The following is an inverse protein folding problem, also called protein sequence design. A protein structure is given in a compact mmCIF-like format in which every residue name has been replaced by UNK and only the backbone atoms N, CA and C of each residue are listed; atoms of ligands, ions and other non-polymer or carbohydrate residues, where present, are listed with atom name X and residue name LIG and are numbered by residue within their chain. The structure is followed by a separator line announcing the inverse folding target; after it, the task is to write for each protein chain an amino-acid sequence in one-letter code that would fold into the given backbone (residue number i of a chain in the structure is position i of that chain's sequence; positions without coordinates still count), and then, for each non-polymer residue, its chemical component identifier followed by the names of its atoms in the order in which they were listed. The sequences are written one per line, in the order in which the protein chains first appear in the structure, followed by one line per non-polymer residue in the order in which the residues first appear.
data_IF_666434163936
#
_entry.id   IF_666434163936
#
_cell.length_a   1.000
_cell.length_b   1.000
_cell.length_c   1.000
_cell.angle_alpha   90.00
_cell.angle_beta   90.00
_cell.angle_gamma   90.00
#
_symmetry.space_group_name_H-M   'P 1'
#
loop_
_entity.id
_entity.type
_entity.pdbx_description
1 polymer ?
#
# COMPACT_ATOMS: atom_id res chain seq x y z
N UNK A 1 -33.52 -27.42 32.86
CA UNK A 1 -32.61 -27.52 33.29
C UNK A 1 -31.62 -26.50 32.84
N UNK A 2 -31.38 -25.13 32.27
CA UNK A 2 -31.47 -24.27 33.67
C UNK A 2 -31.02 -23.25 31.90
N UNK A 3 -31.98 -22.22 31.85
CA UNK A 3 -32.22 -20.40 32.46
C UNK A 3 -31.07 -19.66 31.15
N UNK A 4 -31.24 -18.85 30.43
CA UNK A 4 -31.05 -17.55 30.13
C UNK A 4 -29.50 -17.18 30.34
N UNK A 5 -29.22 -16.58 29.48
CA UNK A 5 -27.89 -15.81 28.86
C UNK A 5 -27.92 -14.81 28.19
N UNK A 6 -28.97 -13.64 28.08
CA UNK A 6 -29.08 -12.97 27.19
C UNK A 6 -27.88 -11.83 27.60
N UNK A 7 -26.93 -11.58 26.68
CA UNK A 7 -25.64 -10.79 26.52
C UNK A 7 -26.32 -9.37 26.30
N UNK A 8 -26.47 -8.54 27.45
CA UNK A 8 -26.92 -6.91 26.74
C UNK A 8 -25.77 -6.27 25.95
N UNK A 9 -26.07 -6.02 25.15
CA UNK A 9 -25.48 -4.51 24.65
C UNK A 9 -25.40 -3.40 25.05
N UNK A 10 -24.53 -3.03 26.44
CA UNK A 10 -23.93 -2.53 26.90
C UNK A 10 -23.41 -1.36 26.24
N UNK A 11 -23.94 -0.54 25.65
CA UNK A 11 -23.64 0.79 25.34
C UNK A 11 -22.18 1.32 25.24
N UNK A 12 -21.61 2.29 24.11
CA UNK A 12 -20.29 2.63 24.02
C UNK A 12 -20.20 3.74 24.73
N UNK A 13 -20.56 4.11 25.81
CA UNK A 13 -20.42 5.21 26.51
C UNK A 13 -19.42 5.30 27.46
N UNK A 14 -18.44 4.21 27.90
CA UNK A 14 -17.59 4.23 28.69
C UNK A 14 -15.98 4.90 27.70
N UNK A 15 -15.97 4.56 27.13
CA UNK A 15 -14.43 4.62 26.44
C UNK A 15 -14.71 6.60 25.81
N UNK A 16 -15.47 6.64 25.50
CA UNK A 16 -15.71 7.94 24.80
C UNK A 16 -15.73 9.14 26.31
N UNK A 17 -16.15 8.63 26.97
CA UNK A 17 -15.87 9.42 28.66
C UNK A 17 -14.41 9.81 29.59
N UNK A 18 -13.74 8.28 28.80
CA UNK A 18 -12.29 8.08 29.28
C UNK A 18 -11.44 8.73 28.46
N UNK A 19 -11.68 8.57 27.14
CA UNK A 19 -10.98 10.05 25.89
C UNK A 19 -11.37 11.65 26.51
N UNK A 20 -12.46 11.82 26.92
CA UNK A 20 -12.83 13.02 27.42
C UNK A 20 -12.00 13.80 28.66
N UNK A 21 -12.01 12.53 29.41
CA UNK A 21 -11.62 12.71 31.16
C UNK A 21 -9.72 13.24 31.25
N UNK A 22 -9.44 12.25 30.59
CA UNK A 22 -7.93 12.57 29.75
C UNK A 22 -7.37 13.73 29.01
N UNK A 23 -8.48 14.15 27.97
CA UNK A 23 -8.23 15.52 27.42
C UNK A 23 -8.68 16.83 28.43
N UNK A 24 -9.42 16.74 29.21
CA UNK A 24 -9.40 17.64 30.71
C UNK A 24 -8.65 17.74 31.66
N UNK A 25 -8.11 16.55 31.39
CA UNK A 25 -6.71 16.40 32.67
C UNK A 25 -5.49 17.04 31.65
N UNK A 26 -5.10 16.80 30.80
CA UNK A 26 -4.18 17.30 29.54
C UNK A 26 -4.06 18.68 29.72
N UNK A 27 -5.58 19.55 29.86
CA UNK A 27 -5.73 20.64 29.47
C UNK A 27 -5.65 21.41 31.40
N UNK A 28 -6.20 20.88 32.25
CA UNK A 28 -5.54 21.17 34.02
C UNK A 28 -4.78 21.15 34.05
N UNK A 29 -3.55 20.11 33.78
CA UNK A 29 -2.11 20.04 33.81
C UNK A 29 -1.69 21.45 33.44
N UNK A 30 -1.89 21.78 31.77
CA UNK A 30 -1.49 22.58 31.35
C UNK A 30 -1.65 23.97 32.03
N UNK A 31 -3.08 24.13 32.19
CA UNK A 31 -3.76 25.32 33.03
C UNK A 31 -2.67 25.36 34.26
N UNK A 32 -2.52 24.58 34.76
CA UNK A 32 -1.98 24.56 36.13
C UNK A 32 -0.61 24.82 36.40
N UNK A 33 0.42 24.50 35.17
CA UNK A 33 1.52 25.18 34.89
C UNK A 33 1.55 26.26 34.43
N UNK A 34 0.82 26.51 33.57
CA UNK A 34 0.76 28.55 33.12
C UNK A 34 -0.17 29.32 34.23
N UNK A 35 -0.41 28.70 35.35
CA UNK A 35 -1.14 29.84 36.65
C UNK A 35 0.15 29.44 37.75
N UNK A 36 0.87 28.65 37.68
CA UNK A 36 2.19 28.47 38.87
C UNK A 36 3.16 29.08 37.96
N UNK A 37 2.90 29.59 37.12
CA UNK A 37 4.82 30.40 36.42
C UNK A 37 3.76 31.63 36.60
N UNK A 38 2.30 32.23 36.70
CA UNK A 38 2.73 33.51 37.20
C UNK A 38 2.36 33.70 38.52
N UNK A 39 2.28 32.62 39.37
CA UNK A 39 2.33 32.66 40.99
C UNK A 39 4.27 32.95 41.07
N UNK A 40 5.20 32.10 40.76
CA UNK A 40 5.87 32.38 41.22
C UNK A 40 6.29 33.68 40.21
N UNK A 41 6.01 34.20 39.74
CA UNK A 41 6.33 35.07 38.79
C UNK A 41 6.04 36.77 39.89
N UNK A 42 4.95 36.86 40.96
CA UNK A 42 4.39 37.73 41.87
C UNK A 42 4.81 37.24 43.14
N UNK A 43 5.50 36.30 43.45
CA UNK A 43 6.01 36.17 44.85
C UNK A 43 7.36 37.30 45.36
N UNK A 44 7.01 37.81 46.39
CA UNK A 44 7.75 38.92 46.75
C UNK A 44 8.83 38.68 47.62
N UNK A 45 8.95 37.48 48.40
CA UNK A 45 9.56 36.92 49.77
C UNK A 45 9.61 35.38 49.27
N UNK A 46 11.02 34.68 50.01
CA UNK A 46 11.32 33.01 49.63
C UNK A 46 10.69 32.77 50.42
N UNK A 47 10.06 32.84 51.42
CA UNK A 47 9.03 32.23 52.04
C UNK A 47 8.10 31.71 51.52
N UNK A 48 7.09 32.22 50.43
CA UNK A 48 6.09 31.71 49.72
C UNK A 48 6.44 31.29 48.31
N UNK A 49 7.86 31.51 47.97
CA UNK A 49 8.03 30.48 46.74
C UNK A 49 7.83 28.84 47.38
N UNK A 50 8.79 28.98 48.86
CA UNK A 50 8.78 27.35 49.18
C UNK A 50 7.28 27.16 49.19
N UNK A 51 6.46 27.94 49.82
CA UNK A 51 5.41 27.53 50.33
C UNK A 51 4.47 27.06 48.86
N UNK A 52 4.74 27.70 47.77
CA UNK A 52 4.28 27.32 46.49
C UNK A 52 4.04 26.20 45.98
N UNK A 53 6.14 25.72 45.90
CA UNK A 53 6.95 24.38 45.51
C UNK A 53 6.14 23.19 46.59
N UNK A 54 6.22 23.40 47.61
CA UNK A 54 5.20 22.22 48.10
C UNK A 54 4.22 22.07 47.86
N UNK A 55 2.80 23.08 47.64
CA UNK A 55 1.50 22.74 47.30
C UNK A 55 1.77 22.06 45.81
N UNK A 56 2.87 22.79 44.85
CA UNK A 56 2.61 22.30 43.53
C UNK A 56 3.45 20.68 43.19
N UNK A 57 4.46 20.31 43.98
CA UNK A 57 4.64 18.93 44.45
C UNK A 57 3.56 17.95 45.16
N UNK A 58 2.64 18.48 45.93
CA UNK A 58 1.31 17.30 46.08
C UNK A 58 0.47 17.57 45.36
N UNK A 59 0.18 18.40 44.38
CA UNK A 59 -0.60 18.18 43.09
C UNK A 59 -0.07 17.20 42.10
N UNK A 60 1.29 17.31 42.10
CA UNK A 60 2.02 16.53 40.96
C UNK A 60 1.62 14.96 41.26
N UNK A 61 2.61 14.58 42.81
CA UNK A 61 1.78 13.42 43.56
C UNK A 61 0.67 12.97 43.40
N UNK A 62 -0.31 13.83 43.09
CA UNK A 62 -1.06 12.89 43.29
C UNK A 62 -2.06 12.78 41.84
N UNK A 63 -1.68 13.47 41.05
CA UNK A 63 -2.14 13.58 39.52
C UNK A 63 -1.35 12.43 39.10
N UNK A 64 0.06 11.74 39.53
CA UNK A 64 1.26 10.91 39.03
C UNK A 64 -0.01 9.34 39.82
N UNK A 65 -0.12 9.48 41.54
CA UNK A 65 -1.35 8.67 41.84
C UNK A 65 -2.47 8.43 40.52
N UNK A 66 -2.94 9.40 40.46
CA UNK A 66 -3.93 9.28 39.87
C UNK A 66 -4.17 8.31 38.27
N UNK A 67 -2.92 8.90 37.42
CA UNK A 67 -2.46 8.03 36.42
C UNK A 67 -1.96 6.77 36.72
N UNK A 68 -1.24 6.48 37.75
CA UNK A 68 -1.13 4.96 37.92
C UNK A 68 -2.35 4.05 38.28
N UNK A 69 -3.34 4.53 38.57
CA UNK A 69 -4.53 3.73 39.25
C UNK A 69 -5.56 3.73 37.69
N UNK A 70 -5.99 4.98 36.86
CA UNK A 70 -6.17 4.57 35.61
C UNK A 70 -5.00 3.13 34.62
N UNK A 71 -4.11 3.44 34.69
CA UNK A 71 -3.25 2.81 33.73
C UNK A 71 -3.52 0.94 34.53
N UNK A 72 -3.86 0.70 35.95
CA UNK A 72 -3.87 -0.24 36.91
C UNK A 72 -5.90 -0.65 36.05
N UNK A 73 -6.14 0.03 36.36
CA UNK A 73 -7.76 -0.42 35.54
C UNK A 73 -8.29 -0.52 34.20
N UNK A 74 -7.06 0.06 33.29
CA UNK A 74 -7.15 0.04 31.98
C UNK A 74 -6.64 -1.57 32.10
N UNK A 75 -5.57 -1.94 32.27
CA UNK A 75 -5.06 -3.09 32.70
C UNK A 75 -5.74 -4.72 33.51
N UNK A 76 -6.48 -4.04 34.26
CA UNK A 76 -7.76 -5.26 34.58
C UNK A 76 -8.94 -4.69 34.08
N UNK A 77 -9.35 -4.08 32.85
CA UNK A 77 -10.30 -4.14 32.09
C UNK A 77 -9.51 -4.95 30.62
N UNK A 78 -8.66 -4.80 30.37
CA UNK A 78 -7.83 -5.96 29.69
C UNK A 78 -7.97 -7.54 30.32
N UNK A 79 -9.31 -7.83 30.45
CA UNK A 79 -9.05 -9.16 30.51
C UNK A 79 -8.95 -9.94 29.41
N UNK A 80 -7.65 -11.14 29.79
CA UNK A 80 -7.42 -11.77 28.80
C UNK A 80 -8.44 -12.68 27.97
N UNK A 81 -8.83 -13.02 29.20
CA UNK A 81 -10.54 -13.89 28.45
C UNK A 81 -11.59 -13.43 27.46
N UNK A 82 -11.56 -12.02 27.54
CA UNK A 82 -12.14 -10.75 26.83
C UNK A 82 -11.68 -9.95 25.63
N UNK A 83 -10.06 -10.03 26.01
CA UNK A 83 -9.12 -9.44 24.87
C UNK A 83 -9.46 -10.71 23.73
N UNK A 84 -10.39 -9.81 23.09
CA UNK A 84 -10.16 -11.42 21.33
C UNK A 84 -8.91 -12.20 21.06
N UNK A 85 -9.32 -13.02 21.34
CA UNK A 85 -8.47 -14.56 21.38
C UNK A 85 -7.86 -15.13 20.40
N UNK A 86 -8.41 -14.00 18.96
CA UNK A 86 -7.76 -14.30 17.89
C UNK A 86 -6.95 -12.97 17.47
N UNK A 87 -5.90 -12.98 17.40
CA UNK A 87 -5.03 -12.00 16.94
C UNK A 87 -5.43 -12.52 15.07
N UNK A 88 -6.08 -11.90 14.67
CA UNK A 88 -6.21 -11.94 12.81
C UNK A 88 -5.05 -11.73 12.30
N UNK A 89 -3.43 -11.58 13.20
CA UNK A 89 -2.76 -11.70 12.10
C UNK A 89 -1.40 -12.24 13.68
N UNK A 90 -2.03 -13.74 13.87
CA UNK A 90 -0.77 -14.14 14.71
C UNK A 90 0.52 -14.13 14.21
N UNK A 91 1.65 -13.87 14.63
CA UNK A 91 3.18 -14.11 15.05
C UNK A 91 3.54 -14.54 13.80
N UNK A 92 4.31 -14.42 12.74
CA UNK A 92 5.43 -15.16 11.53
C UNK A 92 6.55 -16.03 12.77
N UNK A 93 6.35 -15.93 13.82
CA UNK A 93 7.40 -16.51 14.53
C UNK A 93 6.76 -17.34 15.54
N UNK A 94 5.36 -17.40 15.90
CA UNK A 94 4.62 -17.88 17.28
C UNK A 94 5.13 -17.41 18.79
N UNK A 95 6.13 -16.96 18.82
CA UNK A 95 6.83 -16.60 19.95
C UNK A 95 6.01 -15.81 21.57
N UNK A 96 5.32 -14.64 20.75
CA UNK A 96 4.36 -13.94 21.83
C UNK A 96 2.76 -13.46 20.91
N UNK A 97 2.43 -13.32 22.08
CA UNK A 97 0.83 -12.33 21.62
C UNK A 97 1.83 -10.98 21.09
N UNK A 98 0.72 -10.58 19.87
CA UNK A 98 0.97 -8.84 19.81
C UNK A 98 0.09 -8.13 20.58
N UNK A 99 1.02 -6.97 21.17
CA UNK A 99 0.47 -5.89 22.03
C UNK A 99 -0.64 -5.43 21.34
N UNK A 100 -1.78 -4.30 21.96
CA UNK A 100 -2.70 -4.23 20.86
C UNK A 100 -2.39 -3.23 20.44
N UNK A 101 -1.35 -2.04 20.50
CA UNK A 101 -0.62 -1.04 20.40
C UNK A 101 0.14 -1.59 18.29
N UNK A 102 0.47 -2.89 18.55
CA UNK A 102 1.34 -3.43 17.16
C UNK A 102 0.07 -3.93 16.30
N UNK A 103 -0.93 -4.81 16.95
CA UNK A 103 -2.59 -4.84 15.81
C UNK A 103 -2.87 -4.21 15.63
N UNK A 104 -3.39 -2.60 16.27
CA UNK A 104 -3.76 -1.19 15.57
C UNK A 104 -2.82 -0.64 14.51
N UNK A 105 -1.63 -0.83 14.90
CA UNK A 105 -0.55 -0.16 13.88
C UNK A 105 -0.22 -1.39 12.13
N UNK A 106 -0.74 -2.79 12.51
CA UNK A 106 -0.76 -3.95 11.40
C UNK A 106 -2.18 -3.45 10.73
N UNK A 107 -3.33 -3.02 11.66
CA UNK A 107 -4.56 -2.79 11.02
C UNK A 107 -4.78 -1.75 10.12
N UNK A 108 -3.87 -0.46 10.22
CA UNK A 108 -4.25 0.70 10.03
C UNK A 108 -3.45 0.53 8.75
N UNK A 109 -2.24 -0.11 8.55
CA UNK A 109 -1.52 0.05 7.45
C UNK A 109 -1.99 -1.04 6.46
N UNK A 110 -2.82 -1.99 7.19
CA UNK A 110 -3.55 -3.10 5.57
C UNK A 110 -4.53 -2.13 5.47
N UNK A 111 -5.47 -1.32 6.02
CA UNK A 111 -6.62 -0.33 5.61
C UNK A 111 -6.34 0.47 4.56
N UNK A 112 -4.60 1.20 4.71
CA UNK A 112 -4.08 2.17 4.28
C UNK A 112 -3.59 1.66 2.47
N UNK A 113 -3.50 0.35 2.88
CA UNK A 113 -2.41 -0.35 1.56
C UNK A 113 -4.04 -0.58 0.63
N UNK A 114 -4.94 -1.16 1.58
CA UNK A 114 -6.54 -1.41 0.65
C UNK A 114 -6.69 0.02 0.00
N UNK A 115 -6.97 0.96 0.15
CA UNK A 115 -7.54 1.98 0.12
C UNK A 115 -6.22 2.74 -1.03
N UNK A 116 -5.34 2.89 -0.87
CA UNK A 116 -4.14 3.11 -1.89
C UNK A 116 -4.47 1.90 -3.40
N UNK A 117 -4.34 1.05 -2.76
CA UNK A 117 -4.49 0.12 -4.05
C UNK A 117 -5.58 0.03 -4.70
N UNK A 118 -6.61 0.62 -3.93
CA UNK A 118 -7.82 0.65 -4.93
C UNK A 118 -7.81 1.65 -5.80
N UNK A 119 -7.35 3.09 -5.27
CA UNK A 119 -7.27 4.85 -6.08
C UNK A 119 -5.95 3.73 -6.69
N UNK A 120 -4.95 3.46 -7.14
CA UNK A 120 -4.22 2.96 -8.00
C UNK A 120 -5.19 1.83 -9.18
N UNK A 121 -5.79 1.42 -8.55
CA UNK A 121 -6.65 0.71 -9.31
C UNK A 121 -7.76 1.28 -10.51
N UNK A 122 -8.31 2.72 -9.34
CA UNK A 122 -9.29 3.27 -9.99
C UNK A 122 -8.22 4.69 -11.43
N UNK A 123 -6.86 4.44 -11.31
CA UNK A 123 -6.02 5.20 -12.21
C UNK A 123 -6.44 4.30 -13.48
N UNK A 124 -6.66 3.19 -13.45
CA UNK A 124 -7.74 2.51 -15.12
C UNK A 124 -8.72 3.05 -15.54
N UNK A 125 -9.63 3.98 -15.17
CA UNK A 125 -10.56 4.77 -15.10
C UNK A 125 -9.87 6.10 -15.89
N UNK A 126 -8.89 6.20 -15.36
CA UNK A 126 -8.04 7.49 -15.84
C UNK A 126 -7.64 7.30 -16.95
N UNK A 127 -6.62 5.89 -16.97
CA UNK A 127 -6.22 5.85 -18.39
C UNK A 127 -7.31 5.33 -19.63
N UNK A 128 -8.40 4.99 -19.52
CA UNK A 128 -9.52 4.90 -20.36
C UNK A 128 -9.83 5.94 -20.82
N UNK A 129 -10.06 7.01 -20.20
CA UNK A 129 -10.67 8.53 -20.46
C UNK A 129 -9.69 8.90 -21.63
N UNK A 130 -8.05 9.26 -20.49
CA UNK A 130 -7.36 9.71 -21.58
C UNK A 130 -7.27 9.70 -23.13
N UNK A 131 -7.02 8.41 -22.93
CA UNK A 131 -6.66 7.37 -24.26
C UNK A 131 -7.92 7.97 -25.45
N UNK A 132 -9.37 7.37 -24.44
CA UNK A 132 -10.64 7.54 -25.70
C UNK A 132 -10.82 9.33 -25.90
N UNK A 133 -10.20 9.93 -24.96
CA UNK A 133 -9.97 11.38 -25.13
C UNK A 133 -8.97 11.90 -26.53
N UNK A 134 -7.80 11.10 -26.43
CA UNK A 134 -7.42 11.21 -27.64
C UNK A 134 -6.96 10.62 -28.70
N UNK A 135 -8.14 9.54 -29.16
CA UNK A 135 -8.51 8.51 -30.39
C UNK A 135 -9.38 9.35 -30.95
N UNK A 136 -9.51 9.44 -32.12
CA UNK A 136 -10.74 9.26 -33.38
C UNK A 136 -11.94 8.98 -32.74
N UNK A 137 -12.84 9.38 -32.73
CA UNK A 137 -14.14 8.44 -31.90
C UNK A 137 -14.64 7.36 -32.56
N UNK A 138 -13.92 6.55 -33.92
CA UNK A 138 -14.29 5.46 -34.36
C UNK A 138 -13.90 4.37 -33.88
N UNK A 139 -12.32 4.78 -32.98
CA UNK A 139 -11.84 4.02 -32.71
C UNK A 139 -11.70 4.01 -30.97
N UNK A 140 -12.91 4.61 -30.12
CA UNK A 140 -12.73 4.66 -28.85
C UNK A 140 -13.35 3.62 -28.17
N UNK A 141 -14.66 3.14 -29.21
CA UNK A 141 -15.28 1.69 -28.51
C UNK A 141 -13.85 0.35 -28.08
N UNK A 142 -12.98 0.26 -29.04
CA UNK A 142 -11.69 -0.63 -29.44
C UNK A 142 -10.68 -0.52 -27.75
N UNK A 143 -10.45 1.34 -27.92
CA UNK A 143 -9.44 1.59 -26.78
C UNK A 143 -9.69 1.67 -25.35
N UNK A 144 -11.21 1.42 -25.08
CA UNK A 144 -12.33 1.41 -24.23
C UNK A 144 -12.23 -0.11 -23.70
N UNK A 145 -12.58 -0.90 -24.42
CA UNK A 145 -12.13 -2.99 -24.38
C UNK A 145 -10.81 -3.12 -24.30
N UNK A 146 -9.54 -2.50 -24.70
CA UNK A 146 -8.21 -2.51 -24.30
C UNK A 146 -7.99 -1.98 -23.14
N UNK A 147 -8.23 -1.41 -22.47
CA UNK A 147 -8.42 -0.54 -20.93
C UNK A 147 -8.69 -1.72 -20.05
N UNK A 148 -10.16 -2.26 -20.50
CA UNK A 148 -10.88 -3.55 -19.69
C UNK A 148 -9.41 -4.54 -19.63
N UNK A 149 -9.63 -5.26 -20.44
CA UNK A 149 -9.08 -6.18 -20.97
C UNK A 149 -7.39 -6.37 -20.18
N UNK A 150 -6.54 -5.06 -20.24
CA UNK A 150 -5.75 -5.28 -19.66
C UNK A 150 -5.65 -5.34 -17.88
N UNK A 151 -7.12 -4.88 -17.39
CA UNK A 151 -7.34 -5.38 -16.25
C UNK A 151 -7.37 -7.44 -15.66
N UNK A 152 -8.37 -7.29 -16.93
CA UNK A 152 -8.62 -8.69 -17.24
C UNK A 152 -7.13 -9.73 -16.98
N UNK A 153 -6.63 -9.85 -18.50
CA UNK A 153 -5.85 -10.46 -18.81
C UNK A 153 -4.71 -10.57 -17.75
N UNK A 154 -4.02 -8.82 -17.53
CA UNK A 154 -3.18 -8.40 -16.25
C UNK A 154 -3.30 -9.07 -15.37
N UNK A 155 -4.88 -9.21 -14.60
CA UNK A 155 -4.80 -10.48 -13.30
C UNK A 155 -4.16 -11.28 -13.13
N UNK A 156 -4.81 -12.13 -14.48
CA UNK A 156 -4.13 -13.75 -15.07
C UNK A 156 -2.80 -13.77 -15.40
N UNK A 157 -2.13 -12.95 -16.13
CA UNK A 157 -0.68 -12.74 -16.40
C UNK A 157 -0.22 -13.00 -14.32
N UNK A 158 -0.49 -11.71 -14.19
CA UNK A 158 0.54 -11.76 -12.83
C UNK A 158 -0.23 -12.43 -11.64
N UNK A 159 -1.36 -12.92 -11.56
CA UNK A 159 -1.73 -14.43 -11.00
C UNK A 159 -0.83 -15.54 -11.14
N UNK A 160 -1.09 -15.97 -12.59
CA UNK A 160 -0.05 -17.20 -12.49
C UNK A 160 1.30 -17.32 -12.84
N UNK A 161 1.84 -15.90 -12.83
CA UNK A 161 3.57 -16.02 -13.39
C UNK A 161 3.78 -14.65 -12.75
N UNK A 162 3.22 -13.51 -12.85
CA UNK A 162 3.98 -12.50 -12.85
C UNK A 162 4.21 -12.18 -11.23
N UNK A 163 3.56 -12.46 -10.27
CA UNK A 163 3.82 -12.78 -8.99
C UNK A 163 5.20 -13.67 -8.51
N UNK A 164 5.22 -14.79 -9.00
CA UNK A 164 6.38 -15.63 -8.89
C UNK A 164 7.73 -14.91 -9.48
N UNK A 165 7.73 -14.11 -11.04
CA UNK A 165 9.12 -13.70 -11.06
C UNK A 165 9.49 -12.15 -10.33
N UNK A 166 8.32 -11.52 -9.81
CA UNK A 166 8.12 -10.26 -9.18
C UNK A 166 9.47 -10.55 -7.66
N UNK A 167 8.22 -11.50 -6.88
CA UNK A 167 8.99 -11.27 -5.60
C UNK A 167 8.59 -12.83 -4.49
N UNK A 168 8.61 -13.81 -5.73
CA UNK A 168 8.93 -15.17 -5.10
C UNK A 168 10.62 -15.60 -5.39
N UNK A 169 11.15 -16.69 -4.29
CA UNK A 169 12.29 -17.13 -5.06
C UNK A 169 13.68 -17.40 -3.37
N UNK A 170 14.01 -17.89 -3.45
CA UNK A 170 15.30 -17.61 -2.40
C UNK A 170 15.87 -16.20 -2.18
N UNK A 171 15.62 -15.87 -1.05
CA UNK A 171 16.24 -14.81 -0.32
C UNK A 171 17.11 -15.34 0.43
N UNK A 172 18.64 -14.58 0.09
CA UNK A 172 20.13 -14.63 1.07
C UNK A 172 19.54 -14.00 2.52
N UNK A 173 20.46 -14.52 3.32
CA UNK A 173 20.21 -14.07 4.83
C UNK A 173 20.53 -12.45 4.66
N UNK A 174 21.33 -11.87 3.84
CA UNK A 174 21.04 -10.10 3.71
C UNK A 174 19.84 -9.85 3.10
N UNK A 175 18.70 -10.52 3.09
CA UNK A 175 17.56 -9.97 2.37
C UNK A 175 17.71 -10.09 0.88
N UNK A 176 19.01 -9.79 0.20
CA UNK A 176 18.63 -9.68 -1.11
C UNK A 176 18.39 -11.24 -1.85
N UNK A 177 18.23 -11.36 -2.96
CA UNK A 177 17.70 -12.51 -3.87
C UNK A 177 18.59 -13.29 -4.11
N UNK A 178 18.48 -15.14 -4.12
CA UNK A 178 20.00 -15.33 -4.65
C UNK A 178 20.05 -15.68 -5.98
N UNK A 179 19.59 -15.48 -6.98
CA UNK A 179 19.53 -15.45 -8.49
C UNK A 179 19.58 -14.45 -8.30
N UNK A 180 19.45 -13.53 -8.33
CA UNK A 180 19.65 -11.67 -8.52
C UNK A 180 18.91 -11.50 -9.60
N UNK A 181 18.10 -12.33 -10.49
CA UNK A 181 17.23 -11.69 -11.60
C UNK A 181 15.93 -11.74 -11.80
N UNK A 182 15.50 -12.65 -11.25
CA UNK A 182 13.89 -13.21 -11.65
C UNK A 182 13.53 -14.65 -10.33
N UNK A 183 12.44 -14.61 -10.14
CA UNK A 183 11.74 -15.27 -9.29
C UNK A 183 11.55 -16.71 -10.01
N UNK A 184 10.94 -18.01 -9.40
CA UNK A 184 11.07 -19.00 -9.64
C UNK A 184 10.01 -19.92 -8.55
N UNK A 185 8.83 -19.31 -7.52
CA UNK A 185 8.36 -19.77 -7.05
C UNK A 185 6.83 -19.04 -6.80
N UNK A 186 6.27 -20.16 -6.10
CA UNK A 186 4.68 -19.59 -5.76
C UNK A 186 4.17 -19.30 -7.17
N UNK A 187 4.20 -19.91 -8.33
CA UNK A 187 3.51 -19.83 -9.57
C UNK A 187 1.79 -20.22 -9.27
N UNK A 188 1.10 -19.78 -10.63
CA UNK A 188 -0.12 -20.00 -10.32
C UNK A 188 -0.76 -19.92 -8.51
N UNK A 189 -0.08 -18.92 -7.61
CA UNK A 189 -0.79 -18.88 -6.60
C UNK A 189 -0.65 -19.69 -5.50
N UNK A 190 0.61 -20.78 -5.81
CA UNK A 190 1.52 -22.00 -5.03
C UNK A 190 1.30 -21.32 -3.77
N UNK A 191 1.17 -21.43 -2.27
CA UNK A 191 1.39 -21.21 -1.00
C UNK A 191 0.92 -19.85 -0.90
N UNK A 192 0.03 -19.09 -1.86
CA UNK A 192 -0.27 -17.72 -1.75
C UNK A 192 -1.12 -17.38 -0.41
N UNK A 193 -1.65 -18.58 0.18
CA UNK A 193 -2.47 -18.53 1.26
C UNK A 193 -2.01 -19.62 1.78
N UNK A 194 -1.15 -19.62 2.55
CA UNK A 194 -0.81 -20.62 3.77
C UNK A 194 -2.07 -21.13 4.67
N UNK A 195 -1.80 -22.42 5.15
CA UNK A 195 -2.92 -22.42 6.17
C UNK A 195 -1.97 -23.39 7.10
N UNK A 196 -2.10 -22.74 8.70
CA UNK A 196 -1.35 -23.56 10.10
C UNK A 196 -2.38 -24.44 9.75
N UNK A 197 -1.29 -25.67 11.09
CA UNK A 197 -1.54 -26.95 11.50
C UNK A 197 -3.02 -27.02 12.26
N UNK A 198 -3.32 -26.01 13.01
CA UNK A 198 -4.72 -25.29 13.27
C UNK A 198 -5.85 -25.21 12.67
N UNK A 199 -5.66 -25.32 11.14
CA UNK A 199 -6.87 -24.85 10.06
C UNK A 199 -6.92 -23.35 10.00
N UNK A 200 -6.26 -22.37 10.61
CA UNK A 200 -6.51 -21.13 10.21
C UNK A 200 -5.25 -20.49 8.93
N UNK A 201 -5.63 -20.06 8.54
CA UNK A 201 -5.09 -19.08 7.14
C UNK A 201 -3.84 -18.72 7.94
N UNK A 202 -2.60 -18.81 7.71
CA UNK A 202 -1.42 -18.00 8.11
C UNK A 202 -1.80 -16.86 7.83
N UNK A 203 -1.62 -15.60 8.56
CA UNK A 203 -1.56 -14.08 8.44
C UNK A 203 -0.27 -13.71 7.67
N UNK A 204 -0.36 -12.87 6.78
CA UNK A 204 0.73 -12.58 5.86
C UNK A 204 0.54 -11.38 4.98
N UNK A 205 1.54 -10.53 5.28
CA UNK A 205 1.51 -9.01 3.89
C UNK A 205 1.13 -9.88 2.49
N UNK A 206 1.19 -10.67 1.96
CA UNK A 206 1.51 -11.18 0.80
C UNK A 206 0.37 -11.43 -0.05
N UNK A 207 -1.01 -11.25 0.32
CA UNK A 207 -1.94 -11.07 -0.21
C UNK A 207 -2.27 -9.48 -0.48
N UNK A 208 -2.13 -8.48 0.08
CA UNK A 208 -2.41 -7.25 0.53
C UNK A 208 -1.25 -6.26 -0.58
N UNK A 209 -0.32 -6.91 -0.34
CA UNK A 209 0.85 -6.57 -1.09
C UNK A 209 0.69 -7.33 -2.61
N UNK A 210 0.29 -7.88 -3.11
CA UNK A 210 -0.42 -8.98 -4.15
C UNK A 210 -1.05 -7.97 -5.05
N UNK A 211 -2.25 -7.39 -4.14
CA UNK A 211 -3.30 -6.84 -4.51
C UNK A 211 -2.71 -5.19 -5.13
N UNK A 212 -1.70 -4.91 -3.83
CA UNK A 212 -0.91 -3.29 -4.57
C UNK A 212 -0.11 -3.49 -5.55
N UNK A 213 0.73 -4.01 -5.87
CA UNK A 213 1.92 -4.05 -6.90
C UNK A 213 0.80 -4.99 -8.28
N UNK A 214 -0.17 -5.60 -7.99
CA UNK A 214 -1.30 -5.80 -9.32
C UNK A 214 -1.72 -4.79 -10.27
N UNK A 215 -1.96 -3.35 -8.95
CA UNK A 215 -2.41 -2.45 -9.90
C UNK A 215 -1.15 -1.63 -10.09
N UNK A 216 -0.48 -1.81 -9.94
CA UNK A 216 1.15 -1.21 -10.37
C UNK A 216 1.19 -2.15 -12.10
N UNK A 217 1.04 -3.24 -12.48
CA UNK A 217 1.29 -3.80 -13.13
C UNK A 217 0.20 -3.87 -14.37
N UNK A 218 -0.81 -3.81 -13.76
CA UNK A 218 -1.78 -3.22 -14.36
C UNK A 218 -1.89 -1.41 -15.48
N UNK A 219 -1.35 -1.02 -14.31
CA UNK A 219 -0.78 0.74 -14.93
C UNK A 219 0.25 0.42 -16.01
N UNK A 220 1.10 -0.56 -15.99
CA UNK A 220 2.23 -0.60 -16.77
C UNK A 220 1.83 -0.75 -18.12
N UNK A 221 0.96 -1.90 -18.09
CA UNK A 221 0.57 -2.80 -19.32
C UNK A 221 -0.36 -1.59 -20.44
N UNK A 222 -1.63 -0.91 -19.34
CA UNK A 222 -2.44 -0.22 -19.95
C UNK A 222 -1.42 1.28 -20.99
N UNK A 223 -0.13 1.99 -20.39
CA UNK A 223 0.73 3.05 -20.68
C UNK A 223 0.75 2.46 -22.35
N UNK A 224 1.38 1.43 -22.29
CA UNK A 224 1.43 0.65 -23.62
C UNK A 224 -0.11 0.52 -24.62
N UNK A 225 -1.55 0.17 -24.02
CA UNK A 225 -2.63 0.95 -24.93
C UNK A 225 -2.35 1.74 -25.91
N UNK A 226 -2.21 2.98 -25.05
CA UNK A 226 -2.21 4.34 -25.52
C UNK A 226 -1.09 4.57 -26.06
N UNK A 227 -0.43 4.00 -26.16
CA UNK A 227 1.05 4.27 -27.16
C UNK A 227 0.75 3.89 -28.39
N UNK A 228 0.16 2.60 -28.33
CA UNK A 228 -0.60 1.72 -29.36
C UNK A 228 -1.60 2.09 -30.31
N UNK A 229 -2.38 2.72 -29.70
CA UNK A 229 -3.86 3.13 -29.91
C UNK A 229 -4.30 3.40 -31.31
N UNK A 230 -4.98 2.52 -31.86
CA UNK A 230 -5.63 3.24 -33.39
C UNK A 230 -4.65 2.06 -34.29
N UNK A 231 -3.84 1.17 -33.97
CA UNK A 231 -3.32 1.19 -35.19
C UNK A 231 -3.18 -0.55 -34.99
N UNK A 232 -3.01 -1.63 -33.69
CA UNK A 232 -2.94 -2.90 -33.00
C UNK A 232 -4.25 -3.60 -33.05
N UNK A 233 -4.35 -4.81 -33.80
CA UNK A 233 -5.20 -6.14 -34.12
C UNK A 233 -5.62 -6.33 -32.24
N UNK A 234 -7.12 -6.53 -31.87
CA UNK A 234 -6.85 -6.60 -30.57
C UNK A 234 -6.55 -7.84 -30.09
N UNK A 235 -6.48 -9.67 -30.80
CA UNK A 235 -5.83 -10.18 -30.58
C UNK A 235 -4.36 -10.29 -30.24
N UNK A 236 -3.49 -9.07 -30.85
CA UNK A 236 -2.10 -9.51 -30.73
C UNK A 236 -1.71 -8.49 -29.22
N UNK A 237 -2.93 -7.36 -29.26
CA UNK A 237 -2.55 -6.28 -27.58
C UNK A 237 -2.95 -7.91 -26.86
N UNK A 238 -3.74 -8.94 -26.79
CA UNK A 238 -4.09 -9.45 -25.50
C UNK A 238 -2.64 -10.55 -25.72
N UNK A 239 -2.09 -10.80 -26.28
CA UNK A 239 -1.34 -11.37 -26.06
C UNK A 239 0.46 -10.73 -25.42
N UNK A 240 0.40 -9.63 -26.09
CA UNK A 240 1.69 -8.50 -25.52
C UNK A 240 0.91 -8.39 -23.84
N UNK A 241 -0.52 -8.05 -23.94
CA UNK A 241 -0.69 -7.50 -22.43
C UNK A 241 -0.34 -8.68 -21.28
N UNK A 242 -0.55 -10.00 -21.43
CA UNK A 242 -0.76 -11.20 -20.96
C UNK A 242 1.54 -11.36 -20.95
N UNK A 243 1.61 -11.24 -22.37
CA UNK A 243 3.28 -11.30 -21.88
C UNK A 243 3.86 -10.24 -21.12
N UNK A 244 3.04 -8.89 -21.18
CA UNK A 244 4.10 -7.79 -20.12
C UNK A 244 3.59 -7.67 -18.84
N UNK A 245 2.21 -8.14 -18.44
CA UNK A 245 1.96 -8.57 -16.94
C UNK A 245 2.57 -9.84 -16.44
N UNK A 246 2.89 -11.16 -17.19
CA UNK A 246 3.68 -12.14 -16.44
C UNK A 246 4.82 -12.16 -16.95
N UNK A 247 5.57 -11.39 -17.49
CA UNK A 247 7.23 -11.77 -17.81
C UNK A 247 7.78 -10.35 -17.90
N UNK A 248 7.56 -9.66 -18.61
CA UNK A 248 8.24 -8.25 -18.83
C UNK A 248 8.39 -7.27 -18.00
N UNK A 249 7.03 -6.89 -17.29
CA UNK A 249 6.87 -6.12 -16.14
C UNK A 249 7.52 -6.53 -14.95
N UNK A 250 6.90 -8.19 -14.10
CA UNK A 250 7.41 -8.46 -13.37
C UNK A 250 8.58 -8.76 -13.19
N UNK A 251 9.69 -9.17 -14.30
CA UNK A 251 11.30 -9.50 -14.13
C UNK A 251 12.03 -7.68 -14.41
N UNK A 252 11.36 -6.77 -14.69
CA UNK A 252 12.01 -5.50 -13.89
C UNK A 252 11.50 -4.84 -12.63
N UNK A 253 10.62 -5.71 -11.86
CA UNK A 253 10.52 -5.55 -10.79
C UNK A 253 10.85 -6.20 -9.75
N UNK A 254 11.20 -7.35 -10.07
CA UNK A 254 12.52 -8.87 -9.44
C UNK A 254 13.94 -7.61 -9.13
N UNK A 255 14.47 -6.70 -10.57
CA UNK A 255 15.62 -6.38 -10.50
C UNK A 255 15.84 -5.56 -9.30
N UNK A 256 14.36 -4.75 -9.15
CA UNK A 256 14.55 -3.61 -8.23
C UNK A 256 13.55 -4.01 -6.78
N UNK A 257 12.62 -3.29 -6.96
CA UNK A 257 11.35 -3.98 -5.47
C UNK A 257 11.11 -5.43 -4.97
N UNK A 258 11.98 -5.85 -5.93
CA UNK A 258 12.48 -7.57 -5.13
C UNK A 258 13.37 -7.76 -4.88
N UNK A 259 14.23 -6.81 -4.74
CA UNK A 259 15.32 -7.12 -4.44
C UNK A 259 16.35 -7.63 -4.82
N UNK A 260 16.69 -7.59 -6.18
CA UNK A 260 17.07 -8.35 -6.82
C UNK A 260 18.66 -7.65 -7.23
N UNK A 261 18.97 -7.93 -8.45
CA UNK A 261 20.64 -7.53 -8.67
C UNK A 261 21.00 -5.76 -8.68
N UNK A 262 20.21 -5.43 -8.98
CA UNK A 262 20.21 -3.95 -9.68
C UNK A 262 20.22 -3.24 -8.01
N UNK A 263 19.42 -3.74 -6.88
CA UNK A 263 19.68 -2.91 -5.41
C UNK A 263 20.96 -3.40 -4.86
N UNK A 264 21.73 -4.26 -5.75
CA UNK A 264 23.22 -4.41 -5.39
C UNK A 264 24.69 -3.98 -5.75
N UNK A 265 23.83 -3.00 -6.79
CA UNK A 265 24.70 -1.72 -7.51
C UNK A 265 24.79 -0.71 -6.58
N UNK A 266 26.27 -0.07 -6.38
CA UNK A 266 26.28 0.80 -5.51
C UNK A 266 25.88 1.24 -4.33
N UNK A 267 26.20 0.26 -3.30
CA UNK A 267 25.97 0.21 -1.40
C UNK A 267 24.26 0.94 -1.39
N UNK A 268 23.42 1.15 -2.02
CA UNK A 268 22.21 1.97 -2.10
C UNK A 268 20.88 1.42 -2.91
N UNK A 269 21.92 0.99 -4.26
CA UNK A 269 21.09 0.96 -5.45
C UNK A 269 20.21 2.02 -6.04
N UNK A 270 19.23 1.24 -7.11
CA UNK A 270 18.49 2.35 -7.76
C UNK A 270 16.77 2.63 -6.34
N UNK A 271 16.57 3.69 -6.62
CA UNK A 271 15.66 4.60 -5.49
C UNK A 271 15.01 5.03 -6.70
N UNK A 272 13.90 3.86 -6.93
CA UNK A 272 12.30 4.46 -7.48
C UNK A 272 11.06 4.32 -6.58
N UNK A 273 10.65 4.67 -5.73
CA UNK A 273 9.80 4.72 -4.69
C UNK A 273 8.19 4.09 -5.54
N UNK A 274 7.65 4.89 -6.08
CA UNK A 274 6.92 4.76 -6.49
C UNK A 274 6.26 4.16 -8.18
N UNK A 275 7.58 3.89 -8.85
CA UNK A 275 7.32 3.11 -10.53
C UNK A 275 7.74 4.49 -10.87
N UNK A 276 8.34 5.37 -11.20
CA UNK A 276 8.77 6.29 -12.16
C UNK A 276 9.34 5.38 -13.45
N UNK A 277 10.73 5.12 -13.10
CA UNK A 277 11.08 3.78 -13.68
C UNK A 277 10.56 2.19 -13.95
N UNK A 278 10.24 1.83 -12.67
CA UNK A 278 9.87 0.21 -12.80
C UNK A 278 8.52 0.67 -13.39
N UNK A 279 7.45 1.25 -13.48
CA UNK A 279 5.71 1.14 -14.18
C UNK A 279 6.10 2.20 -15.43
N UNK A 280 6.30 3.62 -14.98
CA UNK A 280 5.96 4.35 -16.19
C UNK A 280 7.15 4.66 -17.68
N UNK A 281 8.08 4.38 -16.95
CA UNK A 281 9.55 4.26 -18.20
C UNK A 281 9.25 2.86 -18.64
N UNK A 282 8.72 1.76 -18.32
CA UNK A 282 8.33 0.35 -18.49
C UNK A 282 7.54 0.40 -19.46
N UNK A 283 6.76 1.03 -19.10
CA UNK A 283 5.67 0.99 -19.91
C UNK A 283 5.70 2.06 -21.17
N UNK A 284 6.47 3.31 -20.78
CA UNK A 284 6.60 4.38 -21.55
C UNK A 284 7.89 3.65 -23.07
N UNK A 285 8.49 2.92 -22.81
CA UNK A 285 9.68 2.29 -23.40
C UNK A 285 9.19 0.91 -24.26
N UNK A 286 7.84 0.69 -23.70
CA UNK A 286 7.03 -0.34 -24.37
C UNK A 286 6.32 0.16 -25.65
N UNK A 287 5.72 1.53 -25.43
CA UNK A 287 4.72 2.20 -25.91
C UNK A 287 5.61 2.84 -27.04
N UNK A 288 7.08 2.90 -26.65
CA UNK A 288 7.70 3.53 -28.20
C UNK A 288 8.17 2.34 -28.98
N UNK A 289 8.82 1.26 -28.40
CA UNK A 289 8.63 0.39 -29.12
C UNK A 289 7.75 -0.28 -30.27
N UNK A 290 6.61 -0.58 -29.22
CA UNK A 290 5.43 -0.48 -30.07
C UNK A 290 5.00 0.10 -30.98
N UNK A 291 5.21 1.20 -30.94
CA UNK A 291 4.58 2.44 -31.58
C UNK A 291 5.57 2.63 -32.55
N UNK A 292 7.04 2.02 -32.59
CA UNK A 292 7.51 1.95 -33.58
C UNK A 292 7.81 1.27 -34.73
N UNK A 293 7.41 0.57 -33.98
CA UNK A 293 6.95 -1.68 -35.19
C UNK A 293 5.70 -1.44 -35.61
N UNK A 294 5.01 -0.69 -34.92
CA UNK A 294 3.13 0.07 -35.33
C UNK A 294 3.36 0.37 -36.93
N UNK A 295 3.87 1.25 -36.49
CA UNK A 295 4.46 2.32 -37.43
C UNK A 295 3.11 3.61 -37.77
N UNK A 296 3.52 4.54 -38.46
CA UNK A 296 2.72 6.07 -38.10
C UNK A 296 1.07 5.75 -38.21
N UNK A 297 -0.19 6.36 -37.66
CA UNK A 297 -0.99 6.20 -37.64
C UNK A 297 -1.88 6.75 -39.30
N UNK A 298 -2.50 6.00 -39.44
CA UNK A 298 -3.23 6.08 -41.11
C UNK A 298 -4.07 7.83 -41.23
N UNK A 299 -2.94 7.99 -41.97
CA UNK A 299 -3.44 9.64 -42.77
C UNK A 299 -2.57 10.67 -41.49
N UNK A 300 -1.92 10.49 -40.42
CA UNK A 300 -1.17 11.37 -39.86
C UNK A 300 -0.14 12.50 -40.43
N UNK A 301 0.77 11.82 -41.56
CA UNK A 301 1.89 12.17 -42.43
C UNK A 301 1.01 12.57 -43.77
N UNK A 302 0.34 12.93 -44.25
CA UNK A 302 -0.37 13.41 -45.86
C UNK A 302 0.10 14.48 -45.92
N UNK A 303 0.48 14.45 -47.35
CA UNK A 303 0.76 16.04 -47.97
C UNK A 303 -0.24 16.76 -48.77
N UNK A 304 -0.38 17.92 -48.80
CA UNK A 304 -1.24 18.40 -49.52
C UNK A 304 -1.84 18.29 -50.88
N UNK A 305 -1.41 17.07 -51.72
CA UNK A 305 -1.18 16.76 -52.59
C UNK A 305 -2.43 15.20 -52.17
N UNK A 306 -2.75 14.56 -51.36
CA UNK A 306 -3.34 13.08 -50.58
C UNK A 306 -2.56 12.20 -50.44
N UNK A 307 -0.90 12.49 -50.95
CA UNK A 307 0.18 11.18 -50.91
C UNK A 307 0.34 11.04 -49.35
N UNK A 308 0.91 9.62 -49.36
CA UNK A 308 1.96 9.91 -48.10
C UNK A 308 3.17 10.44 -47.95
N UNK A 309 3.48 11.48 -47.11
CA UNK A 309 4.93 11.60 -46.80
C UNK A 309 5.88 10.48 -46.58
N UNK A 310 7.04 10.25 -47.31
CA UNK A 310 7.81 9.14 -47.11
C UNK A 310 8.55 8.80 -46.12
N UNK A 311 9.24 7.87 -45.77
CA UNK A 311 10.06 7.79 -44.46
C UNK A 311 11.42 8.71 -43.91
N UNK A 312 11.80 9.15 -45.41
CA UNK A 312 13.25 9.71 -45.22
C UNK A 312 12.69 11.36 -45.46
N UNK A 313 11.38 11.64 -45.46
CA UNK A 313 10.88 12.92 -45.49
C UNK A 313 10.29 13.37 -44.21
N UNK A 314 10.08 12.45 -43.37
CA UNK A 314 9.65 12.45 -41.79
C UNK A 314 10.98 12.35 -40.89
N UNK A 315 11.99 12.10 -41.24
CA UNK A 315 13.33 11.89 -40.50
C UNK A 315 14.27 13.26 -40.80
N UNK A 316 14.11 13.60 -41.75
CA UNK A 316 14.75 15.19 -41.95
C UNK A 316 13.63 16.18 -41.47
#
# INVERSE_FOLDING_TARGET
AGSEGRASLSRPSCFCRQRGAMAKMAVKVLLLSLLSGGALANAANDEDVGHAIAELKGLIKEQTERIAELQHEDRRLADPANLLSASIYGDLAGTRPYTDQENLNLSMDHLWLIICGTLVMFMQAGFAMVESGSCRFKNVQNVLLKNLTDVCIGTIGWYAFGWSFAFSGPYRADGFRSDGFAGGEQFFGHHFARTRPDGQVEPTIAPLKWFFQWAFCSAAATIVSGGVAERVNFPGYLIFSFVMSSLIYPIIVSWTWGYGWLMAINTTGPVDFAGSGIVHMTGGVGALVGAFIAGPRFGRWMKSDGTEQSRKERIM
#
